data_IF_348339092733
#
_entry.id   IF_348339092733
#
_cell.length_a   1.000
_cell.length_b   1.000
_cell.length_c   1.000
_cell.angle_alpha   90.00
_cell.angle_beta   90.00
_cell.angle_gamma   90.00
#
_symmetry.space_group_name_H-M   'P 1'
#
loop_
_entity.id
_entity.type
_entity.pdbx_description
1 polymer ?
#
# COMPACT_ATOMS: atom_id res chain seq x y z
N UNK A 1 13.75 -28.56 -17.89
CA UNK A 1 12.48 -29.39 -19.45
C UNK A 1 11.13 -29.33 -18.14
N UNK A 2 10.14 -28.58 -18.32
CA UNK A 2 8.88 -28.90 -18.11
C UNK A 2 8.26 -27.27 -18.33
N UNK A 3 7.39 -27.34 -19.53
CA UNK A 3 6.46 -26.99 -20.16
C UNK A 3 5.38 -25.84 -19.56
N UNK A 4 5.59 -24.52 -20.25
CA UNK A 4 4.39 -23.48 -20.10
C UNK A 4 3.44 -23.60 -20.87
N UNK A 5 2.17 -23.34 -20.48
CA UNK A 5 1.08 -24.35 -20.35
C UNK A 5 0.32 -22.64 -21.21
N UNK A 6 0.14 -22.49 -22.65
CA UNK A 6 -0.29 -21.75 -23.20
C UNK A 6 -2.51 -21.80 -23.08
N UNK A 7 -2.96 -20.75 -22.53
CA UNK A 7 -4.13 -21.14 -22.16
C UNK A 7 -4.37 -20.16 -23.71
N UNK A 8 -5.35 -20.83 -24.78
CA UNK A 8 -5.75 -20.37 -26.14
C UNK A 8 -7.15 -19.82 -25.93
N UNK A 9 -7.86 -18.65 -25.78
CA UNK A 9 -9.15 -18.17 -25.21
C UNK A 9 -9.11 -18.22 -26.58
N UNK A 10 -10.72 -18.75 -27.43
CA UNK A 10 -10.94 -18.69 -28.50
C UNK A 10 -12.08 -17.76 -28.18
N UNK A 11 -12.52 -16.95 -29.08
CA UNK A 11 -13.70 -16.07 -28.49
C UNK A 11 -14.38 -16.53 -30.18
N UNK A 12 -15.39 -16.99 -30.38
CA UNK A 12 -16.59 -17.13 -31.64
C UNK A 12 -16.59 -15.67 -31.69
N UNK A 13 -16.36 -14.52 -32.60
CA UNK A 13 -17.10 -13.54 -33.20
C UNK A 13 -17.76 -13.38 -34.32
N UNK A 14 -19.05 -14.26 -34.32
CA UNK A 14 -19.71 -14.04 -35.81
C UNK A 14 -19.74 -12.77 -36.16
N UNK A 15 -18.96 -12.16 -37.30
CA UNK A 15 -18.86 -10.92 -37.73
C UNK A 15 -19.57 -11.09 -39.06
N UNK A 16 -20.82 -11.99 -39.16
CA UNK A 16 -21.19 -12.50 -40.55
C UNK A 16 -22.50 -11.92 -40.92
N UNK A 17 -22.43 -10.62 -40.25
CA UNK A 17 -24.12 -9.99 -40.35
C UNK A 17 -24.54 -8.69 -40.53
N UNK A 18 -23.54 -8.62 -41.16
CA UNK A 18 -23.02 -6.39 -41.56
C UNK A 18 -22.32 -5.99 -42.48
N UNK A 19 -22.49 -6.52 -43.64
CA UNK A 19 -21.65 -6.40 -45.09
C UNK A 19 -21.96 -7.11 -46.73
N UNK A 20 -23.17 -6.81 -46.97
CA UNK A 20 -24.03 -7.14 -48.32
C UNK A 20 -25.51 -6.77 -48.03
N UNK A 21 -25.89 -6.09 -48.54
CA UNK A 21 -25.88 -5.49 -50.03
C UNK A 21 -26.70 -3.96 -50.18
N UNK A 22 -26.03 -2.95 -50.26
CA UNK A 22 -26.44 -2.11 -50.96
C UNK A 22 -26.01 -1.27 -52.04
N UNK A 23 -26.98 -1.17 -53.24
CA UNK A 23 -26.84 -1.04 -54.63
C UNK A 23 -27.69 -1.73 -55.53
N UNK A 24 -29.00 -1.79 -55.92
CA UNK A 24 -29.40 -2.34 -57.26
C UNK A 24 -30.64 -0.85 -57.26
N UNK A 25 -30.28 0.28 -57.92
CA UNK A 25 -31.23 0.88 -58.61
C UNK A 25 -31.31 0.09 -60.22
N UNK A 26 -32.66 0.19 -60.57
CA UNK A 26 -32.92 -0.37 -61.78
C UNK A 26 -34.56 0.54 -61.46
N UNK A 27 -34.73 1.74 -62.94
CA UNK A 27 -36.03 2.04 -62.62
C UNK A 27 -37.14 0.50 -64.12
N UNK A 28 -38.19 1.15 -63.09
CA UNK A 28 -38.78 0.23 -64.43
C UNK A 28 -40.08 1.01 -64.33
N UNK A 29 -40.37 1.85 -65.34
CA UNK A 29 -41.48 2.17 -66.15
C UNK A 29 -42.71 2.21 -65.93
N UNK A 30 -43.70 3.83 -65.84
CA UNK A 30 -44.73 4.47 -66.11
C UNK A 30 -45.67 3.67 -67.06
N UNK A 31 -46.61 3.16 -66.57
CA UNK A 31 -47.83 2.76 -67.41
C UNK A 31 -48.97 4.01 -66.50
N UNK A 32 -49.67 5.03 -68.01
CA UNK A 32 -50.65 5.37 -67.83
C UNK A 32 -51.63 4.31 -67.62
N UNK A 33 -52.69 4.26 -67.12
CA UNK A 33 -53.42 4.04 -67.36
C UNK A 33 -54.93 5.12 -66.85
N UNK A 34 -55.39 6.22 -68.03
CA UNK A 34 -56.93 6.76 -67.25
C UNK A 34 -57.89 6.01 -66.79
N UNK A 35 -59.07 6.72 -66.07
CA UNK A 35 -60.23 6.27 -65.83
C UNK A 35 -60.37 5.43 -65.07
N UNK A 36 -61.10 5.90 -63.81
CA UNK A 36 -62.73 5.82 -63.42
C UNK A 36 -62.28 7.25 -61.94
N UNK A 37 -62.88 8.15 -62.48
CA UNK A 37 -63.69 9.00 -60.99
C UNK A 37 -65.01 8.17 -60.67
N UNK A 38 -64.77 6.55 -59.98
CA UNK A 38 -66.05 6.12 -59.75
C UNK A 38 -65.88 6.88 -58.34
N UNK A 39 -66.76 7.27 -58.13
CA UNK A 39 -67.30 7.92 -56.74
C UNK A 39 -66.92 6.24 -55.51
N UNK A 40 -66.00 6.78 -55.10
CA UNK A 40 -66.04 5.46 -54.05
C UNK A 40 -67.41 5.24 -53.42
N UNK A 41 -68.07 4.11 -53.12
CA UNK A 41 -68.79 4.13 -52.03
C UNK A 41 -68.23 4.48 -50.89
N UNK A 42 -68.60 5.38 -49.92
CA UNK A 42 -68.18 6.31 -48.39
C UNK A 42 -68.17 4.22 -47.97
N UNK A 43 -67.58 3.53 -48.29
CA UNK A 43 -67.60 1.90 -47.75
C UNK A 43 -67.10 3.13 -45.90
N UNK A 44 -68.16 3.01 -45.52
CA UNK A 44 -68.49 3.23 -44.23
C UNK A 44 -68.02 2.63 -42.59
N UNK A 45 -67.04 2.30 -42.75
CA UNK A 45 -66.18 1.69 -41.79
C UNK A 45 -67.19 1.40 -40.52
N UNK A 46 -67.95 0.36 -40.10
CA UNK A 46 -68.42 -0.28 -39.02
C UNK A 46 -67.79 0.67 -37.88
N UNK A 47 -68.36 1.26 -36.96
CA UNK A 47 -67.78 1.83 -36.08
C UNK A 47 -67.15 1.00 -34.93
N UNK A 48 -67.87 -0.76 -34.97
CA UNK A 48 -66.90 -1.51 -34.19
C UNK A 48 -65.32 -1.66 -34.76
N UNK A 49 -65.22 -1.71 -36.31
CA UNK A 49 -63.91 -2.06 -36.54
C UNK A 49 -62.93 -0.76 -36.34
N UNK A 50 -63.24 -0.12 -36.57
CA UNK A 50 -62.87 1.82 -36.21
C UNK A 50 -62.03 1.41 -34.82
N UNK A 51 -63.41 1.28 -33.86
CA UNK A 51 -62.62 1.59 -32.13
C UNK A 51 -61.58 0.27 -32.13
N UNK A 52 -61.58 -1.18 -33.05
CA UNK A 52 -60.69 -1.69 -32.63
C UNK A 52 -59.67 -1.71 -33.19
N UNK A 53 -60.08 -0.67 -34.25
CA UNK A 53 -57.71 -0.31 -34.83
C UNK A 53 -57.59 0.99 -33.80
N UNK A 54 -58.25 1.48 -33.37
CA UNK A 54 -57.78 2.45 -32.39
C UNK A 54 -57.41 1.84 -30.66
N UNK A 55 -57.94 1.23 -30.67
CA UNK A 55 -57.29 0.44 -29.39
C UNK A 55 -56.01 -0.08 -29.72
N UNK A 56 -56.08 -1.26 -30.62
CA UNK A 56 -54.86 -1.49 -31.07
C UNK A 56 -53.74 -0.74 -31.36
N UNK A 57 -54.39 0.34 -31.64
CA UNK A 57 -53.05 1.45 -32.17
C UNK A 57 -52.41 2.19 -30.88
N UNK A 58 -53.45 2.40 -30.06
CA UNK A 58 -53.28 2.94 -28.61
C UNK A 58 -52.29 1.85 -27.65
N UNK A 59 -52.91 0.58 -28.15
CA UNK A 59 -51.92 -0.75 -27.31
C UNK A 59 -50.35 -0.92 -27.83
N UNK A 60 -50.30 -0.39 -29.44
CA UNK A 60 -49.09 -1.02 -30.22
C UNK A 60 -48.25 0.57 -29.51
N UNK A 61 -48.76 1.42 -29.40
CA UNK A 61 -47.95 3.11 -29.53
C UNK A 61 -47.39 2.60 -27.44
N UNK A 62 -48.42 2.31 -26.95
CA UNK A 62 -47.99 2.08 -25.38
C UNK A 62 -46.82 0.58 -25.34
N UNK A 63 -47.13 0.10 -26.28
CA UNK A 63 -45.78 -1.33 -25.92
C UNK A 63 -44.75 -0.77 -26.87
N UNK A 64 -44.45 0.32 -27.80
CA UNK A 64 -43.28 1.33 -28.58
C UNK A 64 -43.07 1.74 -27.10
N UNK A 65 -43.36 2.74 -26.52
CA UNK A 65 -43.24 3.50 -25.72
C UNK A 65 -42.81 2.90 -24.35
N UNK A 66 -43.20 1.46 -24.14
CA UNK A 66 -42.80 0.35 -22.89
C UNK A 66 -41.52 0.29 -23.28
N UNK A 67 -41.15 -0.40 -24.42
CA UNK A 67 -39.75 -0.84 -25.42
C UNK A 67 -38.74 0.04 -25.39
N UNK A 68 -39.17 1.88 -25.75
CA UNK A 68 -37.94 2.71 -25.96
C UNK A 68 -37.86 2.85 -24.33
N UNK A 69 -38.56 3.04 -23.43
CA UNK A 69 -38.69 3.42 -22.28
C UNK A 69 -36.97 2.25 -21.41
N UNK A 70 -37.63 0.45 -21.42
CA UNK A 70 -36.82 -0.18 -21.12
C UNK A 70 -35.52 0.01 -22.10
N UNK A 71 -35.21 -0.17 -22.79
CA UNK A 71 -33.88 0.27 -23.79
C UNK A 71 -33.14 1.00 -23.21
N UNK A 72 -33.82 2.61 -23.10
CA UNK A 72 -33.15 3.67 -22.13
C UNK A 72 -32.98 2.98 -21.04
N UNK A 73 -33.54 2.74 -19.80
CA UNK A 73 -32.93 2.37 -18.72
C UNK A 73 -31.88 1.44 -18.54
N UNK A 74 -32.28 0.43 -19.59
CA UNK A 74 -31.18 -0.36 -19.46
C UNK A 74 -29.51 -0.19 -20.27
N UNK A 75 -29.47 0.91 -21.24
CA UNK A 75 -28.58 1.46 -21.55
C UNK A 75 -27.85 2.31 -20.42
N UNK A 76 -28.83 3.03 -19.77
CA UNK A 76 -28.56 3.93 -18.48
C UNK A 76 -27.72 2.77 -17.58
N UNK A 77 -28.60 2.01 -16.92
CA UNK A 77 -27.74 0.51 -15.80
C UNK A 77 -26.05 0.08 -16.54
N UNK A 78 -26.66 -0.01 -18.17
CA UNK A 78 -25.48 -0.67 -18.35
C UNK A 78 -24.20 0.70 -18.80
N UNK A 79 -24.14 2.21 -18.49
CA UNK A 79 -23.18 3.32 -18.85
C UNK A 79 -23.03 2.99 -17.04
N UNK A 80 -23.85 3.34 -15.81
CA UNK A 80 -23.64 3.40 -15.17
C UNK A 80 -22.35 2.01 -14.35
N UNK A 81 -23.11 1.16 -14.43
CA UNK A 81 -22.15 -0.21 -14.53
C UNK A 81 -20.47 -0.12 -14.95
N UNK A 82 -20.44 0.08 -16.29
CA UNK A 82 -19.60 0.71 -17.10
C UNK A 82 -18.25 1.55 -16.28
N UNK A 83 -19.18 2.77 -15.61
CA UNK A 83 -18.21 3.95 -15.12
C UNK A 83 -18.21 3.42 -13.65
N UNK A 84 -19.03 2.67 -12.72
CA UNK A 84 -18.39 2.11 -11.41
C UNK A 84 -16.99 0.91 -11.71
N UNK A 85 -17.32 0.26 -12.56
CA UNK A 85 -15.95 -0.23 -12.98
C UNK A 85 -14.56 0.32 -13.25
N UNK A 86 -15.21 1.22 -13.95
CA UNK A 86 -13.85 1.93 -14.33
C UNK A 86 -13.44 2.85 -13.49
N UNK A 87 -14.08 3.56 -12.14
CA UNK A 87 -13.49 3.96 -10.82
C UNK A 87 -12.92 3.00 -10.41
N UNK A 88 -13.79 1.86 -9.94
CA UNK A 88 -13.27 0.76 -9.14
C UNK A 88 -11.66 0.38 -9.73
N UNK A 89 -11.48 -0.04 -11.23
CA UNK A 89 -10.30 -0.43 -11.68
C UNK A 89 -9.33 0.68 -11.38
N UNK A 90 -9.77 2.08 -11.58
CA UNK A 90 -9.19 3.17 -11.31
C UNK A 90 -8.22 3.33 -10.03
N UNK A 91 -9.17 3.37 -8.63
CA UNK A 91 -8.89 2.96 -7.58
C UNK A 91 -7.71 1.95 -7.44
N UNK A 92 -7.76 0.64 -7.68
CA UNK A 92 -7.57 -0.74 -7.21
C UNK A 92 -5.92 -0.72 -8.21
N UNK A 93 -6.27 -0.08 -9.26
CA UNK A 93 -5.00 0.14 -9.40
C UNK A 93 -4.05 1.60 -9.18
N UNK A 94 -4.57 2.72 -8.60
CA UNK A 94 -3.82 3.47 -7.23
C UNK A 94 -3.42 3.11 -6.42
N UNK A 95 -4.12 2.12 -5.60
CA UNK A 95 -3.69 1.27 -4.32
C UNK A 95 -2.88 0.38 -4.64
N UNK A 96 -2.57 0.19 -5.76
CA UNK A 96 -1.58 -1.16 -5.86
C UNK A 96 -0.48 -0.36 -5.93
N UNK A 97 -0.66 0.98 -6.71
CA UNK A 97 0.82 1.69 -7.19
C UNK A 97 1.10 2.67 -5.83
N UNK A 98 0.58 2.93 -4.70
CA UNK A 98 0.56 3.21 -3.73
C UNK A 98 1.28 2.34 -2.84
N UNK A 99 0.56 0.80 -2.43
CA UNK A 99 1.30 0.06 -2.13
C UNK A 99 2.46 -0.83 -2.59
N UNK A 100 3.16 -0.51 -3.67
CA UNK A 100 4.01 -0.81 -4.13
C UNK A 100 5.12 0.36 -3.71
N UNK A 101 4.82 1.84 -3.98
CA UNK A 101 6.02 2.57 -3.58
C UNK A 101 5.87 2.47 -1.93
N UNK A 102 5.26 2.25 -1.11
CA UNK A 102 5.49 2.03 0.07
C UNK A 102 6.15 0.67 0.21
N UNK A 103 6.44 -0.37 -0.51
CA UNK A 103 7.22 -1.75 -0.59
C UNK A 103 8.16 -1.29 -0.38
N UNK A 104 8.78 -0.68 -1.80
CA UNK A 104 9.70 -0.19 -1.99
C UNK A 104 10.48 1.18 -1.38
N UNK A 105 9.73 1.78 -1.11
CA UNK A 105 10.33 2.93 -0.07
C UNK A 105 11.10 2.01 1.67
N UNK A 106 9.92 1.39 2.23
CA UNK A 106 10.52 0.57 3.51
C UNK A 106 11.15 -0.29 3.26
N UNK A 107 11.79 -1.41 2.10
CA UNK A 107 12.27 -1.58 1.88
C UNK A 107 13.88 -0.82 1.89
N UNK A 108 13.92 0.13 1.39
CA UNK A 108 15.00 0.88 1.25
C UNK A 108 15.38 1.64 3.07
N UNK A 109 14.02 1.77 3.46
CA UNK A 109 13.97 2.00 4.46
C UNK A 109 15.07 1.12 5.72
N UNK A 110 14.77 -0.15 5.40
CA UNK A 110 14.64 -1.47 6.14
C UNK A 110 16.33 -1.55 5.68
N UNK A 111 16.79 -1.71 4.60
CA UNK A 111 18.37 -1.74 4.33
C UNK A 111 19.53 -0.75 5.05
N UNK A 112 18.59 0.58 4.59
CA UNK A 112 19.70 1.31 5.27
C UNK A 112 19.88 1.62 6.84
N UNK A 113 18.57 1.14 7.77
CA UNK A 113 18.41 0.78 9.18
C UNK A 113 19.34 -0.29 9.47
N UNK A 114 19.39 -1.48 8.67
CA UNK A 114 20.07 -2.74 8.62
C UNK A 114 21.42 -2.21 8.76
N UNK A 115 21.73 -1.29 7.43
CA UNK A 115 23.76 -1.25 7.23
C UNK A 115 23.83 -0.31 9.00
N UNK A 116 23.18 0.79 9.54
CA UNK A 116 23.72 1.55 10.01
C UNK A 116 23.57 1.06 11.51
N UNK A 117 22.82 0.05 12.00
CA UNK A 117 22.77 -1.12 13.43
C UNK A 117 23.94 -1.83 12.97
N UNK A 118 24.35 -2.37 11.60
CA UNK A 118 24.94 -3.19 11.98
C UNK A 118 26.25 -2.03 11.93
N UNK A 119 26.24 -0.95 11.58
CA UNK A 119 27.92 -0.05 11.72
C UNK A 119 28.17 -0.22 13.40
N UNK A 120 27.08 0.42 14.00
CA UNK A 120 26.67 0.22 15.44
C UNK A 120 27.13 -0.85 16.09
N UNK A 121 27.07 -1.75 15.70
CA UNK A 121 27.32 -3.21 16.28
C UNK A 121 28.63 -3.59 16.44
N UNK A 122 29.50 -3.01 15.56
CA UNK A 122 30.82 -2.67 14.94
C UNK A 122 31.95 -2.20 15.45
N UNK A 123 30.90 -0.64 15.84
CA UNK A 123 31.34 0.21 17.00
C UNK A 123 31.56 -0.10 17.89
N UNK A 124 30.67 -0.52 18.43
CA UNK A 124 30.14 -1.22 20.09
C UNK A 124 31.12 -2.85 20.03
N UNK A 125 31.21 -3.58 19.11
CA UNK A 125 32.63 -4.74 19.29
C UNK A 125 34.00 -4.18 20.05
N UNK A 126 34.28 -3.23 18.83
CA UNK A 126 35.36 -2.76 19.37
C UNK A 126 35.78 -1.75 20.06
N UNK A 127 34.68 -1.26 20.98
CA UNK A 127 34.95 -1.05 22.67
C UNK A 127 35.08 -2.32 23.57
N UNK A 128 34.47 -3.25 23.29
CA UNK A 128 34.64 -4.58 23.97
C UNK A 128 35.67 -5.49 23.99
N UNK A 129 36.71 -5.51 25.15
CA UNK A 129 37.76 -6.28 25.21
C UNK A 129 37.35 -7.48 24.89
N UNK A 130 38.27 -8.45 23.82
CA UNK A 130 38.45 -9.42 22.79
C UNK A 130 38.18 -10.66 24.22
N UNK A 131 38.77 -10.80 25.21
CA UNK A 131 37.84 -11.90 26.28
C UNK A 131 36.55 -11.76 26.78
N UNK A 132 35.93 -10.97 25.97
CA UNK A 132 34.42 -10.89 26.20
C UNK A 132 33.32 -10.77 25.17
N UNK A 133 33.87 -10.77 23.82
CA UNK A 133 33.52 -11.01 22.56
C UNK A 133 32.99 -12.50 22.47
N UNK A 134 33.70 -13.14 22.81
CA UNK A 134 33.63 -15.21 22.95
C UNK A 134 31.48 -15.23 23.74
N UNK A 135 31.33 -14.24 24.59
CA UNK A 135 30.28 -14.18 25.57
C UNK A 135 28.93 -13.73 24.30
N UNK A 136 29.08 -13.00 23.66
CA UNK A 136 28.35 -12.56 22.75
C UNK A 136 27.58 -13.59 21.57
N UNK A 137 26.20 -14.17 22.41
CA UNK A 137 25.90 -15.64 21.03
C UNK A 137 25.75 -15.34 19.61
N UNK A 138 26.66 -16.05 19.20
CA UNK A 138 26.52 -15.97 17.68
C UNK A 138 24.96 -15.96 16.86
N UNK A 139 24.11 -17.19 17.20
CA UNK A 139 22.77 -17.19 17.15
C UNK A 139 21.63 -16.21 17.19
N UNK A 140 22.43 -14.86 17.40
CA UNK A 140 21.61 -13.63 17.72
C UNK A 140 21.06 -12.86 16.30
N UNK A 141 20.05 -12.51 15.96
CA UNK A 141 19.86 -11.42 15.09
C UNK A 141 20.68 -9.36 15.65
N UNK A 142 21.11 -8.96 14.86
CA UNK A 142 21.81 -7.70 15.13
C UNK A 142 21.40 -6.70 15.77
N UNK A 143 19.76 -6.73 15.85
CA UNK A 143 19.56 -6.12 16.60
C UNK A 143 19.66 -6.87 18.32
N UNK A 144 19.20 -8.40 18.44
CA UNK A 144 19.34 -8.73 19.54
C UNK A 144 20.78 -8.50 20.36
N UNK A 145 21.57 -8.83 19.39
CA UNK A 145 23.10 -8.42 19.92
C UNK A 145 23.72 -7.45 20.46
N UNK A 146 22.96 -6.52 19.99
CA UNK A 146 23.14 -5.13 20.45
C UNK A 146 22.45 -4.76 22.02
N UNK A 147 21.07 -5.42 21.74
CA UNK A 147 20.44 -5.72 23.51
C UNK A 147 20.98 -5.95 24.09
N UNK A 148 21.44 -7.53 23.84
CA UNK A 148 22.10 -8.35 24.96
C UNK A 148 23.51 -7.32 24.99
N UNK A 149 24.31 -6.45 24.26
CA UNK A 149 25.55 -5.57 24.55
C UNK A 149 24.76 -4.42 25.77
N UNK A 150 24.50 -4.15 24.92
CA UNK A 150 23.30 -3.02 25.90
C UNK A 150 23.15 -3.36 27.54
N UNK A 151 22.60 -4.65 27.75
CA UNK A 151 22.13 -5.14 29.23
C UNK A 151 23.51 -5.62 29.54
N UNK A 152 24.48 -6.37 29.19
CA UNK A 152 25.63 -6.79 29.73
C UNK A 152 26.27 -4.78 30.08
N UNK A 153 26.11 -4.27 29.09
CA UNK A 153 27.27 -3.22 29.42
C UNK A 153 26.16 -2.17 30.76
N UNK A 154 25.12 -2.43 31.04
CA UNK A 154 24.33 -1.69 31.82
C UNK A 154 24.54 -2.38 33.05
N UNK A 155 25.26 -3.64 33.23
CA UNK A 155 25.11 -4.88 34.23
C UNK A 155 26.82 -4.56 34.44
N UNK A 156 27.58 -4.11 34.17
CA UNK A 156 29.03 -2.97 34.64
C UNK A 156 29.93 -4.97 33.99
N UNK A 157 29.54 -5.49 33.00
CA UNK A 157 30.07 -6.63 32.76
C UNK A 157 31.78 -6.21 31.73
N UNK A 158 31.62 -5.36 30.46
CA UNK A 158 32.55 -4.40 30.45
C UNK A 158 33.22 -3.53 31.13
N UNK A 159 32.82 -3.28 32.37
CA UNK A 159 33.17 -2.27 33.51
C UNK A 159 34.64 -2.48 34.59
N UNK A 160 35.83 -1.79 33.78
CA UNK A 160 37.11 -2.20 34.53
C UNK A 160 37.05 -2.27 35.83
N UNK A 161 37.33 -3.48 36.37
CA UNK A 161 37.39 -3.38 38.33
C UNK A 161 38.43 -2.48 38.16
N UNK A 162 37.79 -1.13 39.22
CA UNK A 162 38.81 -0.66 40.14
C UNK A 162 39.98 -1.69 40.73
N UNK A 163 41.14 -1.52 40.56
CA UNK A 163 42.30 -2.21 41.37
C UNK A 163 42.07 -1.96 42.72
N UNK A 164 41.65 -2.90 43.05
CA UNK A 164 41.74 -3.12 44.77
C UNK A 164 43.16 -3.51 45.05
N UNK A 165 43.81 -2.27 45.86
CA UNK A 165 45.15 -2.77 46.27
C UNK A 165 45.20 -3.62 47.28
N UNK A 166 45.62 -4.86 47.21
CA UNK A 166 45.35 -5.87 47.84
C UNK A 166 46.56 -5.57 48.77
N UNK A 167 46.48 -5.02 50.15
CA UNK A 167 47.46 -4.52 50.92
C UNK A 167 47.25 -2.87 51.27
N UNK A 168 46.52 -2.92 52.27
CA UNK A 168 46.82 -1.27 52.72
C UNK A 168 48.32 -1.17 52.54
N UNK A 169 48.95 -0.28 52.16
CA UNK A 169 50.63 0.24 52.37
C UNK A 169 51.07 0.03 53.78
N UNK A 170 51.29 -0.97 53.84
CA UNK A 170 52.42 -0.79 55.35
C UNK A 170 53.23 -0.12 55.79
N UNK A 171 53.75 1.15 55.01
CA UNK A 171 54.01 2.42 55.45
C UNK A 171 52.86 3.14 56.23
N UNK A 172 53.08 3.69 57.71
CA UNK A 172 51.85 3.98 58.65
C UNK A 172 50.92 5.10 57.34
N UNK A 173 49.82 5.12 57.89
CA UNK A 173 48.95 6.04 57.22
C UNK A 173 49.44 7.57 57.70
N UNK A 174 49.45 8.05 56.15
CA UNK A 174 49.95 9.44 55.62
C UNK A 174 49.84 10.25 56.94
N UNK A 175 50.85 10.98 57.82
CA UNK A 175 50.68 11.78 58.95
C UNK A 175 49.95 12.81 57.88
N UNK A 176 48.62 13.18 58.71
CA UNK A 176 47.39 14.08 58.43
C UNK A 176 48.66 15.03 58.45
N UNK A 177 48.63 16.13 57.41
CA UNK A 177 48.98 17.79 57.70
C UNK A 177 48.08 18.23 58.44
N UNK A 178 48.02 18.10 59.69
CA UNK A 178 47.88 18.88 60.16
C UNK A 178 47.50 20.69 59.60
N UNK A 179 46.58 20.86 59.20
CA UNK A 179 45.88 21.82 58.91
C UNK A 179 46.65 23.20 59.67
N UNK A 180 47.51 23.93 59.82
CA UNK A 180 48.27 24.78 60.56
C UNK A 180 47.70 26.02 60.91
N UNK A 181 46.01 26.48 59.75
CA UNK A 181 45.49 27.88 59.87
C UNK A 181 44.32 27.19 61.12
N UNK A 182 44.12 26.16 61.38
CA UNK A 182 43.04 25.57 62.34
C UNK A 182 43.20 25.05 63.73
N UNK A 183 44.55 25.42 64.43
CA UNK A 183 45.45 25.32 65.24
C UNK A 183 44.96 26.69 66.11
N UNK A 184 44.97 26.94 67.57
CA UNK A 184 45.20 27.75 68.30
C UNK A 184 47.22 28.13 68.86
N UNK A 185 46.98 29.60 68.82
CA UNK A 185 48.56 30.06 69.15
C UNK A 185 49.09 28.71 70.04
N UNK A 186 48.89 28.24 70.83
CA UNK A 186 49.76 27.54 72.07
C UNK A 186 49.97 25.87 71.35
N UNK A 187 48.80 25.47 70.28
CA UNK A 187 48.99 24.47 69.84
C UNK A 187 49.99 23.92 68.41
N UNK A 188 50.14 25.96 67.64
CA UNK A 188 51.12 25.95 66.99
C UNK A 188 52.46 26.07 67.51
N UNK A 189 52.66 26.37 68.70
CA UNK A 189 53.84 26.57 69.75
C UNK A 189 54.39 24.84 69.95
N UNK A 190 53.47 24.31 70.46
CA UNK A 190 53.90 23.06 70.38
C UNK A 190 54.10 22.20 69.34
N UNK A 191 53.53 22.36 68.19
CA UNK A 191 53.68 21.56 67.19
C UNK A 191 55.38 21.97 66.65
N UNK A 192 55.72 23.48 66.79
CA UNK A 192 56.92 24.01 66.33
C UNK A 192 58.41 23.32 67.44
N UNK A 193 57.91 23.02 68.34
CA UNK A 193 58.91 22.81 68.87
C UNK A 193 59.01 21.23 69.68
N UNK A 194 58.04 20.32 69.06
CA UNK A 194 57.91 18.55 69.57
C UNK A 194 58.53 17.82 68.27
N UNK A 195 59.94 17.83 68.47
CA UNK A 195 60.72 17.46 67.46
C UNK A 195 62.10 17.50 67.93
N UNK A 196 62.99 16.58 69.03
CA UNK A 196 63.87 15.83 69.36
C UNK A 196 63.75 14.27 68.99
#
# INVERSE_FOLDING_TARGET
MTVTKSIKFRFPMDIQYFAEDSETSAETVNTETQTETTEKPEIMIPKTRFDEVNTKFKDVQRQLEELLKEKQDREKAEAEKRGEYERLYQDTTKQAEEFKTKAETTEQRVQQLESVISQLLDAKLENIPEDFRDLIPANFTVEQKLEWIATAEKKGLFAKKPQQQIGDDTNAPDKQKVDLNSLNPMQLFMAGYGSK
#
